data_IF_196283636229
#
_entry.id   IF_196283636229
#
_cell.length_a   1.000
_cell.length_b   1.000
_cell.length_c   1.000
_cell.angle_alpha   90.00
_cell.angle_beta   90.00
_cell.angle_gamma   90.00
#
_symmetry.space_group_name_H-M   'P 1'
#
loop_
_entity.id
_entity.type
_entity.pdbx_description
1 polymer ?
2 polymer ?
3 water ?
#
# COMPACT_ATOMS: atom_id res chain seq x y z
N UNK A 6 7.36 5.93 -15.16
CA UNK A 6 6.77 5.38 -13.92
C UNK A 6 7.77 4.45 -13.23
N UNK A 7 8.34 4.93 -12.13
CA UNK A 7 9.24 4.13 -11.30
C UNK A 7 8.52 2.96 -10.66
N UNK A 8 8.96 1.74 -10.94
CA UNK A 8 8.27 0.55 -10.41
C UNK A 8 9.20 -0.35 -9.61
N UNK A 9 8.63 -1.08 -8.65
CA UNK A 9 9.35 -2.15 -8.00
C UNK A 9 8.53 -3.43 -8.02
N UNK A 10 9.21 -4.56 -7.84
CA UNK A 10 8.51 -5.84 -7.82
C UNK A 10 7.81 -6.07 -6.49
N UNK A 11 6.69 -6.76 -6.58
CA UNK A 11 5.86 -7.09 -5.45
C UNK A 11 5.62 -8.57 -5.62
N UNK A 12 5.76 -9.33 -4.54
CA UNK A 12 5.51 -10.77 -4.61
C UNK A 12 4.42 -11.18 -3.64
N UNK A 13 3.29 -11.63 -4.17
CA UNK A 13 2.26 -12.25 -3.35
C UNK A 13 2.71 -13.67 -3.00
N UNK A 14 2.81 -13.94 -1.71
CA UNK A 14 3.27 -15.24 -1.22
C UNK A 14 2.10 -16.13 -0.83
N UNK A 15 0.92 -15.55 -0.62
CA UNK A 15 -0.30 -16.32 -0.31
C UNK A 15 -1.55 -15.47 -0.55
N UNK A 16 -2.68 -16.12 -0.87
CA UNK A 16 -2.88 -17.56 -1.04
C UNK A 16 -2.27 -18.08 -2.34
N UNK A 17 -2.14 -19.40 -2.47
CA UNK A 17 -1.57 -20.03 -3.67
C UNK A 17 -2.27 -19.60 -4.96
N UNK A 18 -3.57 -19.34 -4.86
CA UNK A 18 -4.36 -18.97 -6.03
C UNK A 18 -3.83 -17.73 -6.80
N UNK A 19 -3.27 -16.76 -6.09
CA UNK A 19 -2.81 -15.54 -6.76
C UNK A 19 -1.34 -15.24 -6.51
N UNK A 20 -0.62 -16.25 -6.03
CA UNK A 20 0.80 -16.15 -5.77
C UNK A 20 1.56 -15.80 -7.05
N UNK A 21 2.62 -15.01 -6.93
CA UNK A 21 3.39 -14.60 -8.09
C UNK A 21 3.97 -13.21 -7.96
N UNK A 22 4.66 -12.79 -9.01
CA UNK A 22 5.33 -11.50 -9.01
C UNK A 22 4.53 -10.46 -9.81
N UNK A 23 4.31 -9.31 -9.21
CA UNK A 23 3.59 -8.23 -9.86
C UNK A 23 4.39 -6.94 -9.78
N UNK A 24 3.99 -5.93 -10.54
CA UNK A 24 4.63 -4.63 -10.42
C UNK A 24 3.77 -3.65 -9.63
N UNK A 25 4.44 -2.75 -8.91
CA UNK A 25 3.74 -1.62 -8.29
C UNK A 25 4.52 -0.36 -8.62
N UNK A 26 3.88 0.79 -8.47
CA UNK A 26 4.52 2.05 -8.84
C UNK A 26 4.77 2.84 -7.58
N UNK A 27 6.03 3.18 -7.33
CA UNK A 27 6.42 3.85 -6.09
C UNK A 27 5.99 5.32 -6.09
N UNK A 28 5.32 5.76 -5.03
CA UNK A 28 4.90 7.14 -4.94
C UNK A 28 6.05 8.09 -4.67
N UNK A 29 5.84 9.37 -4.94
CA UNK A 29 6.84 10.40 -4.68
C UNK A 29 6.86 10.88 -3.24
N UNK A 30 6.54 9.98 -2.31
CA UNK A 30 6.58 10.27 -0.88
C UNK A 30 6.73 8.94 -0.16
N UNK A 31 7.05 8.98 1.12
CA UNK A 31 7.29 7.78 1.88
C UNK A 31 8.69 7.28 1.63
N UNK A 32 9.12 6.29 2.41
CA UNK A 32 10.52 5.87 2.39
C UNK A 32 10.62 4.36 2.30
N UNK A 33 10.76 3.84 1.09
CA UNK A 33 11.07 2.41 0.94
C UNK A 33 12.39 2.07 1.63
N UNK A 34 12.51 0.81 2.04
CA UNK A 34 13.76 0.28 2.55
C UNK A 34 14.64 -0.07 1.36
N UNK A 35 15.22 0.95 0.71
CA UNK A 35 16.00 0.74 -0.51
C UNK A 35 17.15 -0.24 -0.30
N UNK A 36 17.27 -1.21 -1.20
CA UNK A 36 18.27 -2.25 -1.05
C UNK A 36 17.77 -3.43 -0.24
N UNK A 37 16.60 -3.28 0.37
CA UNK A 37 16.05 -4.34 1.19
C UNK A 37 14.64 -4.75 0.79
N UNK A 38 13.97 -5.50 1.67
CA UNK A 38 12.61 -5.94 1.40
C UNK A 38 11.73 -5.77 2.64
N UNK A 39 10.43 -5.94 2.46
CA UNK A 39 9.49 -5.90 3.58
C UNK A 39 8.35 -6.87 3.35
N UNK A 40 8.16 -7.79 4.29
CA UNK A 40 7.06 -8.74 4.18
C UNK A 40 5.93 -8.31 5.10
N UNK A 41 4.70 -8.41 4.61
CA UNK A 41 3.55 -8.05 5.40
C UNK A 41 2.29 -8.74 4.96
N UNK A 42 1.20 -8.49 5.67
CA UNK A 42 -0.10 -9.05 5.32
C UNK A 42 -1.02 -7.90 4.92
N UNK A 43 -1.85 -8.14 3.91
CA UNK A 43 -2.68 -7.09 3.35
C UNK A 43 -4.08 -7.07 3.98
N UNK A 44 -4.52 -5.88 4.36
CA UNK A 44 -5.84 -5.71 4.95
C UNK A 44 -6.60 -4.63 4.17
N UNK A 45 -7.86 -4.90 3.87
CA UNK A 45 -8.73 -3.93 3.21
C UNK A 45 -9.84 -3.61 4.19
N UNK A 46 -9.75 -2.45 4.84
CA UNK A 46 -10.71 -2.07 5.89
C UNK A 46 -12.14 -2.04 5.35
N UNK A 47 -13.13 -2.34 6.18
CA UNK A 47 -14.52 -2.24 5.76
C UNK A 47 -14.97 -0.79 5.76
N UNK A 48 -14.38 0.02 6.64
CA UNK A 48 -14.74 1.43 6.73
C UNK A 48 -13.59 2.32 6.26
N UNK A 49 -13.89 3.55 5.87
CA UNK A 49 -12.86 4.54 5.52
C UNK A 49 -11.93 3.95 4.48
N UNK A 50 -12.50 3.42 3.41
CA UNK A 50 -11.73 2.64 2.44
C UNK A 50 -10.81 3.48 1.55
N UNK A 51 -11.05 4.78 1.53
CA UNK A 51 -10.21 5.70 0.77
C UNK A 51 -9.16 6.39 1.64
N UNK A 52 -9.20 6.09 2.94
CA UNK A 52 -8.30 6.71 3.94
C UNK A 52 -8.26 8.22 3.83
N UNK A 53 -9.42 8.83 3.60
CA UNK A 53 -9.49 10.27 3.54
C UNK A 53 -9.86 10.85 4.92
N UNK A 54 -10.28 9.99 5.83
CA UNK A 54 -10.70 10.39 7.17
C UNK A 54 -9.82 9.70 8.22
N UNK A 55 -9.89 10.15 9.47
CA UNK A 55 -9.09 9.55 10.52
C UNK A 55 -9.62 8.15 10.89
N UNK A 56 -8.70 7.20 10.97
CA UNK A 56 -9.05 5.85 11.43
C UNK A 56 -9.34 5.74 12.91
N UNK A 57 -8.79 6.66 13.71
CA UNK A 57 -8.99 6.60 15.15
C UNK A 57 -10.47 6.71 15.54
N UNK A 58 -11.22 7.57 14.85
CA UNK A 58 -12.66 7.69 15.10
C UNK A 58 -13.38 6.35 14.96
N UNK A 59 -12.86 5.50 14.09
CA UNK A 59 -13.43 4.18 13.82
C UNK A 59 -12.88 3.14 14.78
N UNK A 60 -11.98 3.58 15.65
CA UNK A 60 -11.19 2.67 16.50
C UNK A 60 -10.51 1.60 15.66
N UNK A 61 -9.98 1.99 14.51
CA UNK A 61 -9.23 1.09 13.65
C UNK A 61 -7.74 1.37 13.73
N UNK A 62 -6.98 0.33 14.03
CA UNK A 62 -5.53 0.38 14.03
C UNK A 62 -4.99 -0.72 13.14
N UNK A 63 -3.88 -0.44 12.47
CA UNK A 63 -3.20 -1.42 11.65
C UNK A 63 -1.87 -1.83 12.30
N UNK A 64 -1.67 -1.42 13.56
CA UNK A 64 -0.52 -1.88 14.33
C UNK A 64 -0.64 -3.38 14.54
N UNK A 65 0.29 -4.14 14.02
CA UNK A 65 0.22 -5.59 14.13
C UNK A 65 0.72 -6.01 15.50
N UNK A 66 0.20 -7.14 15.99
CA UNK A 66 0.61 -7.67 17.27
C UNK A 66 2.01 -8.27 17.17
N UNK A 67 2.75 -8.30 18.29
CA UNK A 67 4.10 -8.86 18.33
C UNK A 67 4.18 -10.27 17.74
N UNK A 68 5.13 -10.49 16.84
CA UNK A 68 5.31 -11.80 16.26
C UNK A 68 4.49 -12.03 15.00
N UNK A 69 3.52 -11.16 14.75
CA UNK A 69 2.73 -11.24 13.54
C UNK A 69 3.33 -10.38 12.43
N UNK A 70 2.85 -10.57 11.20
CA UNK A 70 3.34 -9.78 10.07
C UNK A 70 2.95 -8.33 10.19
N UNK A 71 3.81 -7.42 9.70
CA UNK A 71 3.46 -6.01 9.57
C UNK A 71 2.22 -5.92 8.68
N UNK A 72 1.38 -4.93 8.92
CA UNK A 72 0.17 -4.75 8.12
C UNK A 72 0.33 -3.81 6.93
N UNK A 73 0.02 -4.30 5.72
CA UNK A 73 -0.04 -3.43 4.55
C UNK A 73 -1.51 -3.10 4.35
N UNK A 74 -1.84 -1.82 4.27
CA UNK A 74 -3.23 -1.46 4.07
C UNK A 74 -3.55 -1.19 2.60
N UNK A 75 -4.57 -1.89 2.10
CA UNK A 75 -5.08 -1.69 0.75
C UNK A 75 -6.10 -0.57 0.77
N UNK A 76 -5.83 0.47 0.00
CA UNK A 76 -6.66 1.66 0.03
C UNK A 76 -7.08 2.05 -1.39
N UNK A 77 -8.35 2.41 -1.54
CA UNK A 77 -8.87 2.83 -2.85
C UNK A 77 -8.47 4.27 -3.21
N UNK A 78 -8.06 4.47 -4.47
CA UNK A 78 -7.82 5.80 -4.98
C UNK A 78 -9.13 6.59 -4.96
N UNK A 79 -9.04 7.90 -4.76
CA UNK A 79 -10.19 8.79 -4.90
C UNK A 79 -10.40 9.76 -3.75
N UNK A 80 -11.07 10.88 -4.04
CA UNK A 80 -11.59 11.83 -3.04
C UNK A 80 -10.58 12.73 -2.33
N UNK A 81 -9.35 12.26 -2.13
CA UNK A 81 -8.35 13.07 -1.44
C UNK A 81 -6.95 12.85 -2.01
N UNK A 82 -5.99 13.64 -1.55
CA UNK A 82 -4.62 13.56 -2.01
C UNK A 82 -4.01 12.22 -1.62
N UNK A 83 -3.21 11.63 -2.51
CA UNK A 83 -2.46 10.40 -2.19
C UNK A 83 -1.62 10.56 -0.91
N UNK A 84 -0.98 11.71 -0.73
CA UNK A 84 -0.14 11.97 0.44
C UNK A 84 -0.94 11.94 1.73
N UNK A 85 -2.17 12.41 1.68
CA UNK A 85 -3.03 12.41 2.87
C UNK A 85 -3.43 10.99 3.25
N UNK A 86 -3.73 10.16 2.25
CA UNK A 86 -3.99 8.74 2.50
C UNK A 86 -2.81 8.07 3.19
N UNK A 87 -1.59 8.41 2.75
CA UNK A 87 -0.37 7.86 3.36
C UNK A 87 -0.19 8.33 4.80
N UNK A 88 -0.39 9.63 5.02
CA UNK A 88 -0.26 10.22 6.34
C UNK A 88 -1.26 9.59 7.31
N UNK A 89 -2.48 9.41 6.85
CA UNK A 89 -3.56 8.85 7.65
C UNK A 89 -3.31 7.37 7.97
N UNK A 90 -2.86 6.60 6.98
CA UNK A 90 -2.54 5.20 7.20
C UNK A 90 -1.35 5.09 8.15
N UNK A 91 -0.42 6.01 8.01
CA UNK A 91 0.75 6.05 8.86
C UNK A 91 0.32 6.34 10.29
N UNK A 92 -0.61 7.30 10.48
CA UNK A 92 -1.08 7.59 11.83
C UNK A 92 -1.77 6.36 12.44
N UNK A 93 -2.38 5.54 11.59
CA UNK A 93 -3.10 4.36 12.06
C UNK A 93 -2.19 3.14 12.30
N UNK A 94 -0.90 3.31 12.06
CA UNK A 94 0.08 2.28 12.39
C UNK A 94 0.37 1.29 11.27
N UNK A 95 -0.05 1.60 10.05
CA UNK A 95 0.23 0.71 8.92
C UNK A 95 1.71 0.69 8.57
N UNK A 96 2.21 -0.46 8.14
CA UNK A 96 3.61 -0.61 7.75
C UNK A 96 3.87 -0.20 6.30
N UNK A 97 2.83 -0.25 5.47
CA UNK A 97 2.90 0.22 4.10
C UNK A 97 1.49 0.49 3.61
N UNK A 98 1.38 1.33 2.60
CA UNK A 98 0.09 1.52 1.94
C UNK A 98 0.16 1.10 0.47
N UNK A 99 -0.85 0.37 0.02
CA UNK A 99 -1.00 0.05 -1.38
C UNK A 99 -2.29 0.69 -1.88
N UNK A 100 -2.16 1.61 -2.82
CA UNK A 100 -3.33 2.33 -3.29
C UNK A 100 -3.77 1.66 -4.56
N UNK A 101 -4.99 1.12 -4.55
CA UNK A 101 -5.51 0.45 -5.72
C UNK A 101 -6.13 1.50 -6.62
N UNK A 102 -5.65 1.59 -7.86
CA UNK A 102 -6.19 2.53 -8.83
C UNK A 102 -7.70 2.33 -8.95
N UNK A 103 -8.43 3.43 -9.16
CA UNK A 103 -9.89 3.41 -9.30
C UNK A 103 -10.34 3.05 -10.72
N UNK A 104 -9.42 3.13 -11.67
CA UNK A 104 -9.72 2.70 -13.03
C UNK A 104 -8.64 1.74 -13.53
N UNK A 105 -9.00 0.91 -14.50
CA UNK A 105 -8.08 -0.05 -15.09
C UNK A 105 -7.30 0.67 -16.17
N UNK A 106 -6.01 0.83 -15.93
CA UNK A 106 -5.15 1.64 -16.79
C UNK A 106 -3.72 1.32 -16.39
N UNK A 107 -2.72 1.70 -17.21
CA UNK A 107 -1.33 1.52 -16.80
C UNK A 107 -1.05 2.22 -15.48
N UNK A 108 -0.07 1.69 -14.76
CA UNK A 108 0.36 2.26 -13.48
C UNK A 108 0.73 3.71 -13.67
N UNK A 109 0.44 4.53 -12.65
CA UNK A 109 0.82 5.93 -12.63
C UNK A 109 1.65 6.23 -11.37
N UNK A 110 2.36 7.34 -11.39
CA UNK A 110 3.11 7.78 -10.21
C UNK A 110 2.22 8.67 -9.35
N UNK A 111 2.11 8.34 -8.08
CA UNK A 111 1.42 9.20 -7.13
C UNK A 111 2.33 10.37 -6.78
N UNK A 112 1.92 11.58 -7.16
CA UNK A 112 2.73 12.75 -6.89
C UNK A 112 2.24 13.44 -5.61
N UNK A 113 3.04 14.39 -5.12
CA UNK A 113 2.67 15.20 -3.98
C UNK A 113 1.80 16.35 -4.50
N UNK A 114 0.96 16.94 -3.64
CA UNK A 114 0.12 18.06 -4.09
C UNK A 114 0.95 19.19 -4.67
N UNK A 122 9.68 19.73 3.93
CA UNK A 122 8.84 20.34 4.95
C UNK A 122 7.98 19.30 5.68
N UNK A 123 6.75 19.13 5.24
CA UNK A 123 5.83 18.16 5.84
C UNK A 123 5.83 16.85 5.07
N UNK A 124 6.41 16.88 3.87
CA UNK A 124 6.57 15.68 3.07
C UNK A 124 7.59 14.79 3.75
N UNK A 125 8.50 15.44 4.48
CA UNK A 125 9.55 14.76 5.21
C UNK A 125 8.97 13.90 6.33
N UNK A 126 7.77 14.24 6.78
CA UNK A 126 7.12 13.47 7.85
C UNK A 126 6.47 12.16 7.39
N UNK A 127 6.28 12.01 6.08
CA UNK A 127 5.69 10.78 5.56
C UNK A 127 6.78 9.75 5.32
N UNK A 128 6.71 8.63 6.04
CA UNK A 128 7.78 7.65 5.96
C UNK A 128 7.30 6.31 5.44
N UNK A 129 6.00 6.05 5.56
CA UNK A 129 5.40 4.79 5.19
C UNK A 129 5.68 4.47 3.71
N UNK A 130 6.20 3.26 3.40
CA UNK A 130 6.34 2.89 1.99
C UNK A 130 5.00 2.99 1.29
N UNK A 131 4.93 3.72 0.19
CA UNK A 131 3.68 3.99 -0.49
C UNK A 131 3.80 3.64 -1.96
N UNK A 132 2.88 2.83 -2.45
CA UNK A 132 2.90 2.40 -3.84
C UNK A 132 1.49 2.28 -4.36
N UNK A 133 1.32 2.42 -5.66
CA UNK A 133 0.02 2.28 -6.28
C UNK A 133 0.05 0.98 -7.08
N UNK A 134 -1.04 0.22 -7.02
CA UNK A 134 -1.18 -1.00 -7.80
C UNK A 134 -2.38 -0.86 -8.74
N UNK A 135 -2.42 -1.71 -9.76
CA UNK A 135 -3.49 -1.67 -10.75
C UNK A 135 -4.83 -2.07 -10.14
N UNK A 136 -5.91 -1.69 -10.81
CA UNK A 136 -7.22 -2.13 -10.39
C UNK A 136 -7.30 -3.64 -10.46
N UNK A 137 -6.69 -4.24 -11.49
CA UNK A 137 -6.65 -5.69 -11.67
C UNK A 137 -6.12 -6.40 -10.42
N UNK A 138 -4.94 -5.98 -9.99
CA UNK A 138 -4.32 -6.58 -8.82
C UNK A 138 -5.14 -6.28 -7.57
N UNK A 139 -5.60 -5.04 -7.42
CA UNK A 139 -6.43 -4.66 -6.29
C UNK A 139 -7.66 -5.55 -6.19
N UNK A 140 -8.31 -5.80 -7.30
CA UNK A 140 -9.50 -6.64 -7.31
C UNK A 140 -9.19 -8.10 -6.99
N UNK A 141 -8.05 -8.60 -7.48
CA UNK A 141 -7.63 -9.97 -7.16
C UNK A 141 -7.40 -10.15 -5.65
N UNK A 142 -6.71 -9.19 -5.04
CA UNK A 142 -6.48 -9.21 -3.60
C UNK A 142 -7.79 -9.16 -2.82
N UNK A 143 -8.69 -8.27 -3.22
CA UNK A 143 -9.98 -8.14 -2.56
C UNK A 143 -10.80 -9.42 -2.68
N UNK A 144 -10.63 -10.13 -3.79
CA UNK A 144 -11.35 -11.39 -3.99
C UNK A 144 -10.82 -12.44 -3.04
N UNK A 145 -9.50 -12.49 -2.90
CA UNK A 145 -8.87 -13.47 -1.99
C UNK A 145 -9.29 -13.20 -0.55
N UNK A 146 -9.25 -11.93 -0.14
CA UNK A 146 -9.66 -11.55 1.20
C UNK A 146 -11.16 -11.84 1.40
N UNK A 147 -11.94 -11.65 0.35
CA UNK A 147 -13.37 -11.92 0.40
C UNK A 147 -13.66 -13.40 0.61
N UNK A 148 -12.78 -14.25 0.11
CA UNK A 148 -12.91 -15.69 0.28
C UNK A 148 -12.38 -16.18 1.62
N UNK A 149 -11.89 -15.26 2.44
CA UNK A 149 -11.39 -15.60 3.75
C UNK A 149 -9.92 -15.97 3.77
N UNK A 150 -9.22 -15.71 2.67
CA UNK A 150 -7.78 -15.98 2.63
C UNK A 150 -6.97 -14.80 3.11
N UNK A 151 -5.91 -15.12 3.83
CA UNK A 151 -4.90 -14.13 4.17
C UNK A 151 -4.10 -13.86 2.91
N UNK A 152 -3.83 -12.58 2.63
CA UNK A 152 -2.95 -12.23 1.52
C UNK A 152 -1.65 -11.66 2.07
N UNK A 153 -0.57 -12.42 1.86
CA UNK A 153 0.75 -12.03 2.34
C UNK A 153 1.59 -11.62 1.15
N UNK A 154 2.54 -10.74 1.39
CA UNK A 154 3.20 -10.06 0.28
C UNK A 154 4.58 -9.57 0.68
N UNK A 155 5.53 -9.67 -0.23
CA UNK A 155 6.88 -9.14 -0.03
C UNK A 155 7.12 -7.98 -0.99
N UNK A 156 7.43 -6.82 -0.42
CA UNK A 156 7.80 -5.66 -1.22
C UNK A 156 9.30 -5.72 -1.43
N UNK A 157 9.72 -5.66 -2.68
CA UNK A 157 11.12 -5.86 -3.03
C UNK A 157 11.74 -4.55 -3.57
N UNK A 158 12.65 -3.97 -2.79
CA UNK A 158 13.38 -2.78 -3.23
C UNK A 158 14.88 -3.07 -3.34
N UNK A 159 15.24 -4.33 -3.50
CA UNK A 159 16.64 -4.74 -3.48
C UNK A 159 17.47 -4.03 -4.54
N UNK A 160 16.86 -3.72 -5.68
CA UNK A 160 17.55 -3.02 -6.76
C UNK A 160 16.90 -1.67 -7.07
N UNK A 161 16.16 -1.14 -6.10
CA UNK A 161 15.54 0.17 -6.25
C UNK A 161 16.48 1.25 -5.73
N UNK A 162 16.88 2.17 -6.61
CA UNK A 162 17.81 3.22 -6.22
C UNK A 162 17.11 4.58 -6.18
N UNK A 163 17.16 5.27 -5.04
CA UNK A 163 16.44 6.53 -4.95
C UNK A 163 17.16 7.69 -5.63
N UNK A 164 16.39 8.68 -6.07
CA UNK A 164 16.94 9.93 -6.56
C UNK A 164 17.42 10.78 -5.40
N UNK A 165 18.36 11.69 -5.65
CA UNK A 165 18.82 12.66 -4.65
C UNK A 165 17.66 13.42 -4.02
N UNK B 1 -0.09 12.37 -10.97
CA UNK B 1 -1.34 12.82 -10.38
C UNK B 1 -1.19 12.91 -8.87
N UNK B 2 -1.81 13.92 -8.27
CA UNK B 2 -1.77 14.04 -6.80
C UNK B 2 -2.97 13.37 -6.13
N UNK B 3 -3.91 12.90 -6.94
CA UNK B 3 -5.11 12.20 -6.46
C UNK B 3 -5.67 11.34 -7.59
N UNK B 4 -6.63 10.48 -7.27
#
# INVERSE_FOLDING_TARGET
GSRFVVEKNNLKVTSPDSIKGIYECAIGNFGVPQYGGTLVGTVVYPKSNQKACKSYSDFDISFKSKPGRLPTFVLIDRGDCYFTLKAWIAQQAGAAAILVADSKAEPLITMDTPEEDKSDADYLQNITIPSALITKTLGDSIKSALSGGDMVNMKLDWTESVPHP
ADSNPIRPVT
#
